data_IF_588824383897
#
_entry.id   IF_588824383897
#
_cell.length_a   1.000
_cell.length_b   1.000
_cell.length_c   1.000
_cell.angle_alpha   90.00
_cell.angle_beta   90.00
_cell.angle_gamma   90.00
#
_symmetry.space_group_name_H-M   'P 1'
#
loop_
_entity.id
_entity.type
_entity.pdbx_description
1 polymer ?
#
# COMPACT_ATOMS: atom_id res chain seq x y z
N UNK A 1 6.05 -12.58 -12.40
CA UNK A 1 5.10 -12.01 -11.72
C UNK A 1 4.91 -10.64 -11.42
N UNK A 2 4.13 -9.70 -11.87
CA UNK A 2 4.21 -8.03 -11.39
C UNK A 2 4.09 -7.93 -10.32
N UNK A 3 4.47 -6.70 -9.54
CA UNK A 3 4.24 -6.34 -7.79
C UNK A 3 3.10 -5.75 -7.90
N UNK A 4 2.33 -5.69 -7.02
CA UNK A 4 0.75 -5.20 -7.25
C UNK A 4 1.38 -3.87 -6.93
N UNK A 5 -0.20 -2.95 -7.39
CA UNK A 5 -0.36 -1.69 -6.71
C UNK A 5 -0.18 -1.24 -5.82
N UNK A 6 0.40 -0.66 -5.06
CA UNK A 6 0.73 -0.15 -3.50
C UNK A 6 -0.47 0.41 -3.10
N UNK A 7 -1.13 0.99 -1.94
CA UNK A 7 -1.76 1.92 -1.33
C UNK A 7 -0.67 3.06 -0.92
N UNK A 8 -0.76 4.00 -0.89
CA UNK A 8 0.10 5.25 -0.84
C UNK A 8 -0.24 6.11 0.34
N UNK A 9 0.57 6.99 0.99
CA UNK A 9 0.30 7.77 2.10
C UNK A 9 1.43 8.84 2.04
N UNK A 10 0.57 10.19 2.64
CA UNK A 10 1.54 11.55 1.91
C UNK A 10 2.02 11.99 3.95
N UNK A 11 2.78 12.34 3.82
CA UNK A 11 3.11 12.76 5.23
C UNK A 11 4.29 13.85 4.94
N UNK A 12 3.82 15.35 5.63
CA UNK A 12 5.13 16.37 4.96
C UNK A 12 5.25 16.52 3.89
N UNK A 13 4.43 16.23 2.96
CA UNK A 13 4.69 16.56 1.63
C UNK A 13 5.23 15.42 0.85
N UNK A 14 5.49 14.50 1.71
CA UNK A 14 6.14 13.14 1.10
C UNK A 14 5.45 11.95 0.63
N UNK A 15 5.53 11.43 -0.19
CA UNK A 15 4.81 10.07 -0.38
C UNK A 15 5.52 8.74 0.20
N UNK A 16 5.25 7.68 0.89
CA UNK A 16 5.21 6.55 1.12
C UNK A 16 4.16 5.62 0.26
N UNK A 17 4.91 4.22 0.20
CA UNK A 17 4.20 3.00 -0.52
C UNK A 17 3.84 2.23 0.73
N UNK A 18 2.47 2.02 1.05
CA UNK A 18 2.23 1.26 2.22
C UNK A 18 2.29 -0.29 2.06
N UNK A 19 3.25 -1.11 2.98
CA UNK A 19 3.65 -2.12 2.40
C UNK A 19 3.04 -3.32 3.44
N UNK A 20 2.53 -3.33 4.56
CA UNK A 20 1.85 -3.54 5.25
C UNK A 20 1.34 -2.93 6.53
N UNK A 21 -0.31 -3.15 6.90
CA UNK A 21 -0.87 -3.54 8.49
C UNK A 21 -0.98 -4.29 8.86
N UNK A 22 -0.82 -4.19 10.02
CA UNK A 22 -1.20 -4.97 10.94
C UNK A 22 -2.20 -5.94 11.52
N UNK A 23 -2.88 -5.12 11.10
CA UNK A 23 -4.35 -5.91 10.78
C UNK A 23 -5.40 -5.29 9.73
N UNK A 24 -6.82 -5.47 9.39
CA UNK A 24 -7.63 -4.94 8.49
C UNK A 24 -9.14 -4.34 8.96
N UNK A 25 -8.94 -4.68 10.30
CA UNK A 25 -9.85 -3.64 10.94
C UNK A 25 -10.10 -2.72 10.96
N UNK A 26 -11.24 -1.70 10.87
CA UNK A 26 -11.10 0.18 10.42
C UNK A 26 -10.36 0.26 9.35
N UNK A 27 -10.03 -0.34 7.77
CA UNK A 27 -9.44 -0.14 6.85
C UNK A 27 -10.29 -0.03 5.93
N UNK A 28 -9.91 1.13 5.00
CA UNK A 28 -10.88 1.70 4.12
C UNK A 28 -10.87 0.21 2.52
N UNK A 29 -12.59 -0.14 2.97
CA UNK A 29 -12.75 -0.73 1.71
C UNK A 29 -14.04 -0.56 0.84
N UNK A 30 -13.81 -0.61 -0.37
CA UNK A 30 -14.85 0.00 -1.10
C UNK A 30 -16.12 -0.96 -1.35
N UNK A 31 -16.17 -2.16 -0.68
CA UNK A 31 -17.58 -2.67 -0.72
C UNK A 31 -18.30 -2.05 0.66
N UNK A 32 -17.76 -1.88 1.51
CA UNK A 32 -18.34 -1.05 2.43
C UNK A 32 -19.62 -0.18 2.21
N UNK A 33 -19.19 0.49 1.04
CA UNK A 33 -20.01 1.46 0.29
C UNK A 33 -20.58 0.85 -1.05
N UNK A 34 -20.55 -0.38 -1.00
CA UNK A 34 -21.47 -0.83 -2.12
C UNK A 34 -20.87 -1.36 -3.57
N UNK A 35 -19.53 -0.43 -3.49
CA UNK A 35 -18.83 -0.55 -4.51
C UNK A 35 -18.06 -1.30 -4.75
N UNK A 36 -18.13 -2.21 -5.52
CA UNK A 36 -16.99 -3.81 -6.13
C UNK A 36 -16.31 -3.60 -7.02
N UNK A 37 -15.33 -3.83 -7.04
CA UNK A 37 -13.92 -3.56 -7.61
C UNK A 37 -13.91 -4.89 -8.66
N UNK A 38 -13.63 -4.91 -10.17
CA UNK A 38 -12.88 -5.74 -10.43
C UNK A 38 -11.53 -5.76 -10.66
N UNK A 39 -10.82 -7.26 -10.65
CA UNK A 39 -9.44 -6.84 -10.87
C UNK A 39 -9.01 -6.12 -12.27
N UNK A 40 -7.90 -5.00 -12.07
CA UNK A 40 -7.53 -4.28 -12.95
C UNK A 40 -6.98 -5.24 -14.16
N UNK A 41 -5.62 -5.77 -13.58
CA UNK A 41 -4.76 -6.63 -14.19
C UNK A 41 -3.75 -7.18 -13.51
N UNK A 42 -2.93 -8.13 -13.55
CA UNK A 42 -2.06 -8.60 -12.35
C UNK A 42 -1.15 -8.13 -11.27
N UNK A 43 -0.99 -6.79 -11.86
CA UNK A 43 -0.36 -6.02 -11.16
C UNK A 43 -1.61 -5.44 -10.40
N UNK A 44 -2.98 -5.16 -10.28
CA UNK A 44 -3.86 -5.20 -9.57
C UNK A 44 -5.37 -6.11 -9.34
N UNK A 45 -5.18 -6.69 -8.45
CA UNK A 45 -6.30 -7.85 -7.98
C UNK A 45 -7.20 -7.54 -7.39
N UNK A 46 -6.95 -6.96 -6.79
CA UNK A 46 -8.12 -6.22 -5.74
C UNK A 46 -8.82 -5.03 -6.49
N UNK A 47 -8.49 -4.22 -7.88
CA UNK A 47 -9.57 -3.73 -8.59
C UNK A 47 -9.46 -2.22 -7.85
N UNK A 48 -8.77 -1.98 -7.11
CA UNK A 48 -8.49 -0.82 -6.63
C UNK A 48 -6.94 0.23 -5.66
N UNK A 49 -7.24 0.91 -5.77
CA UNK A 49 -6.10 1.41 -4.50
C UNK A 49 -6.64 2.36 -4.24
N UNK A 50 -5.32 2.64 -2.93
CA UNK A 50 -5.86 4.10 -2.18
C UNK A 50 -4.87 4.98 -1.68
N UNK A 51 -5.09 6.72 -1.50
CA UNK A 51 -4.05 7.18 -1.38
C UNK A 51 -4.68 7.62 -0.07
N UNK A 52 -3.44 7.95 0.98
CA UNK A 52 -4.32 8.71 1.99
C UNK A 52 -3.38 10.01 2.97
N UNK A 53 -3.21 10.48 3.70
CA UNK A 53 -2.39 11.11 3.90
C UNK A 53 -2.75 11.81 5.90
N UNK A 54 -1.81 12.15 6.56
CA UNK A 54 -1.81 12.57 7.62
C UNK A 54 -1.81 13.75 8.00
N UNK A 55 -2.91 14.26 8.51
CA UNK A 55 -3.20 15.48 8.79
C UNK A 55 -3.49 15.86 10.53
N UNK A 56 -2.96 16.71 10.89
CA UNK A 56 -2.95 17.21 12.72
C UNK A 56 -3.02 15.90 13.07
N UNK A 57 -2.48 15.21 12.89
CA UNK A 57 -1.71 13.48 13.09
C UNK A 57 -2.66 12.48 13.11
N UNK A 58 -3.91 12.80 12.35
CA UNK A 58 -5.50 11.68 11.65
C UNK A 58 -5.08 11.32 10.37
N UNK A 59 -5.46 10.49 10.49
CA UNK A 59 -5.50 9.18 9.20
C UNK A 59 -6.49 9.75 8.19
N UNK A 60 -6.21 9.97 6.70
CA UNK A 60 -7.48 10.62 6.14
C UNK A 60 -6.87 9.86 4.55
N UNK A 61 -8.20 9.09 4.58
CA UNK A 61 -8.42 8.95 3.08
C UNK A 61 -8.71 9.91 1.92
N UNK A 62 -7.62 10.62 0.69
CA UNK A 62 -7.95 11.11 0.19
C UNK A 62 -8.70 11.15 -1.69
N UNK A 63 -8.03 10.23 -1.85
CA UNK A 63 -8.54 9.26 -2.81
C UNK A 63 -8.52 7.82 -2.85
N UNK A 64 -9.51 7.66 -4.14
CA UNK A 64 -9.68 5.49 -4.31
C UNK A 64 -9.31 5.70 -6.06
N UNK A 65 -8.77 4.70 -6.26
CA UNK A 65 -8.89 4.61 -7.89
C UNK A 65 -9.71 3.39 -7.75
N UNK A 66 -10.44 3.05 -8.27
CA UNK A 66 -11.23 1.88 -8.89
C UNK A 66 -11.26 0.98 -10.18
N UNK A 67 -11.30 0.14 -10.46
CA UNK A 67 -11.60 -0.43 -11.57
C UNK A 67 -13.04 -0.91 -11.56
N UNK A 68 -14.13 -0.60 -12.18
CA UNK A 68 -15.65 -0.45 -12.55
C UNK A 68 -16.04 -2.08 -12.77
N UNK A 69 -16.81 -2.78 -12.39
CA UNK A 69 -17.25 -4.04 -13.17
C UNK A 69 -18.26 -3.54 -14.29
N UNK A 70 -18.52 -4.51 -15.06
CA UNK A 70 -18.85 -4.17 -16.51
C UNK A 70 -20.78 -3.86 -15.67
N UNK A 71 -21.63 -3.88 -15.18
CA UNK A 71 -23.05 -3.44 -14.81
C UNK A 71 -22.14 -1.81 -14.29
N UNK A 72 -21.62 -1.47 -13.83
CA UNK A 72 -21.44 -0.14 -13.19
C UNK A 72 -20.70 0.46 -14.25
N UNK A 73 -20.07 0.24 -15.47
CA UNK A 73 -19.64 0.96 -16.48
C UNK A 73 -20.55 1.39 -17.37
N UNK A 74 -21.74 0.09 -17.55
CA UNK A 74 -23.00 0.36 -18.33
C UNK A 74 -23.40 1.32 -17.60
N UNK A 75 -24.04 1.29 -16.30
CA UNK A 75 -24.68 2.56 -15.65
C UNK A 75 -23.96 3.93 -15.61
N UNK A 76 -22.70 4.13 -15.30
CA UNK A 76 -22.21 5.45 -15.30
C UNK A 76 -22.58 6.27 -16.88
N UNK A 77 -22.81 4.94 -18.19
CA UNK A 77 -23.69 6.08 -19.14
C UNK A 77 -25.00 6.21 -19.13
N UNK A 78 -25.43 5.99 -17.95
CA UNK A 78 -27.18 6.50 -18.03
C UNK A 78 -27.41 7.17 -16.69
N UNK A 79 -27.20 7.02 -16.08
CA UNK A 79 -26.76 7.42 -15.16
C UNK A 79 -25.83 7.59 -13.74
N UNK A 80 -24.97 9.04 -13.37
CA UNK A 80 -24.59 9.58 -12.88
C UNK A 80 -24.42 9.62 -11.09
N UNK A 81 -25.48 9.59 -10.79
CA UNK A 81 -26.14 9.87 -9.46
C UNK A 81 -26.01 8.59 -8.76
N UNK A 82 -25.57 7.48 -9.09
CA UNK A 82 -25.64 6.27 -8.55
C UNK A 82 -24.84 5.51 -7.80
N UNK A 83 -23.42 6.28 -8.31
CA UNK A 83 -22.14 5.76 -7.84
C UNK A 83 -21.06 6.81 -7.39
N UNK A 84 -21.67 7.30 -6.56
CA UNK A 84 -21.19 8.38 -5.66
C UNK A 84 -20.46 7.15 -4.27
N UNK A 85 -19.27 7.44 -4.48
CA UNK A 85 -18.43 7.09 -3.15
C UNK A 85 -18.21 8.14 -2.45
N UNK A 86 -18.71 8.30 -0.65
CA UNK A 86 -18.20 9.02 0.40
C UNK A 86 -19.16 10.23 -0.20
N UNK A 87 -20.49 10.39 -0.68
CA UNK A 87 -20.79 11.67 -1.60
C UNK A 87 -19.80 12.38 -2.83
N UNK A 88 -18.68 11.69 -3.02
CA UNK A 88 -18.18 12.11 -4.47
C UNK A 88 -18.37 10.96 -5.52
N UNK A 89 -18.91 12.11 -6.93
CA UNK A 89 -18.42 10.86 -7.90
C UNK A 89 -17.12 10.88 -8.85
N UNK A 90 -16.71 10.13 -9.27
CA UNK A 90 -16.05 9.50 -10.03
C UNK A 90 -15.35 10.68 -11.14
N UNK A 91 -14.16 10.63 -11.26
CA UNK A 91 -14.26 11.46 -12.38
C UNK A 91 -12.92 10.24 -13.23
N UNK A 92 -13.49 10.49 -14.40
CA UNK A 92 -13.04 9.29 -15.70
C UNK A 92 -11.43 9.77 -15.78
N UNK A 93 -10.29 8.71 -15.81
CA UNK A 93 -8.93 8.87 -16.37
C UNK A 93 -9.41 8.19 -17.64
N UNK A 94 -9.73 8.23 -18.83
CA UNK A 94 -9.65 7.38 -20.13
C UNK A 94 -7.92 6.84 -20.58
N UNK A 95 -7.30 7.43 -19.86
CA UNK A 95 -5.61 7.06 -20.02
C UNK A 95 -4.94 6.07 -19.52
N UNK A 96 -5.63 5.45 -18.39
CA UNK A 96 -5.51 5.12 -17.28
C UNK A 96 -6.54 3.99 -17.38
N UNK A 97 -6.02 2.38 -18.19
CA UNK A 97 -6.47 1.18 -18.53
C UNK A 97 -6.99 0.14 -17.11
N UNK A 98 -6.16 0.44 -16.10
CA UNK A 98 -6.43 -0.36 -14.73
C UNK A 98 -7.53 -0.15 -13.58
N UNK A 99 -7.38 1.06 -13.61
CA UNK A 99 -8.38 1.57 -12.54
C UNK A 99 -8.81 3.30 -12.52
N UNK A 100 -9.99 2.57 -13.81
CA UNK A 100 -10.28 4.32 -14.55
C UNK A 100 -11.06 5.30 -13.59
N UNK A 101 -11.54 4.91 -12.94
CA UNK A 101 -12.36 5.92 -11.85
C UNK A 101 -11.57 5.90 -10.59
N UNK A 102 -11.65 7.20 -10.67
CA UNK A 102 -10.59 8.17 -9.62
C UNK A 102 -12.03 8.90 -8.70
N UNK A 103 -12.13 8.42 -7.52
CA UNK A 103 -12.47 9.47 -6.38
C UNK A 103 -11.61 10.56 -5.96
N UNK A 104 -11.89 11.95 -5.60
CA UNK A 104 -10.89 12.61 -4.91
C UNK A 104 -11.47 13.18 -4.05
N UNK A 105 -10.92 14.40 -3.79
CA UNK A 105 -11.23 14.88 -2.36
C UNK A 105 -12.49 14.49 -1.38
N UNK A 106 -11.71 12.97 -1.03
CA UNK A 106 -12.71 12.62 -0.37
C UNK A 106 -12.60 13.03 1.60
N UNK A 107 -11.36 13.07 1.74
CA UNK A 107 -11.21 13.92 3.10
C UNK A 107 -11.64 12.81 4.06
N UNK A 108 -11.66 11.57 4.31
CA UNK A 108 -12.49 10.33 5.01
C UNK A 108 -11.57 10.14 5.88
N UNK A 109 -12.29 10.14 7.73
CA UNK A 109 -11.54 9.89 8.10
C UNK A 109 -11.09 8.25 8.82
N UNK A 110 -10.21 7.84 8.58
CA UNK A 110 -10.02 6.09 9.12
C UNK A 110 -9.94 5.83 10.05
N UNK A 111 -10.86 4.72 11.07
CA UNK A 111 -10.22 4.95 12.16
C UNK A 111 -9.67 3.63 12.31
N UNK A 112 -8.20 3.44 12.05
CA UNK A 112 -7.57 2.32 11.81
C UNK A 112 -6.75 2.19 13.56
N UNK A 113 -6.87 1.05 14.01
CA UNK A 113 -5.84 0.96 15.46
C UNK A 113 -4.97 -0.34 14.98
N UNK A 114 -3.82 0.24 14.94
CA UNK A 114 -2.63 -0.70 14.42
C UNK A 114 -1.67 -0.05 14.09
N UNK A 115 -0.41 -0.99 13.64
CA UNK A 115 0.92 -0.09 13.12
C UNK A 115 0.76 -0.42 11.55
N UNK A 116 1.17 0.61 10.37
CA UNK A 116 1.37 0.50 9.11
C UNK A 116 2.83 0.95 8.92
N UNK A 117 3.88 -0.32 8.17
CA UNK A 117 4.88 0.17 7.45
C UNK A 117 4.43 0.56 5.96
N UNK A 118 5.40 2.22 6.40
CA UNK A 118 5.57 2.40 5.07
C UNK A 118 6.96 2.67 4.68
N UNK A 119 7.00 2.51 3.32
CA UNK A 119 8.47 2.97 2.48
C UNK A 119 8.49 3.38 1.44
N UNK A 120 9.36 4.41 1.30
CA UNK A 120 10.16 4.93 0.06
C UNK A 120 11.42 4.57 -0.35
N UNK A 121 11.26 5.58 -1.74
CA UNK A 121 12.66 4.91 -2.72
C UNK A 121 13.34 3.96 -2.52
N UNK A 122 12.38 2.89 -3.26
CA UNK A 122 13.13 1.65 -3.54
C UNK A 122 14.52 1.77 -4.38
N UNK A 123 15.28 1.19 -3.62
CA UNK A 123 17.17 1.12 -4.06
C UNK A 123 16.85 0.00 -5.05
N UNK A 124 16.92 0.06 -6.35
CA UNK A 124 17.10 -0.62 -7.51
C UNK A 124 18.46 -1.64 -6.81
N UNK A 125 18.66 -2.39 -6.63
CA UNK A 125 19.75 -3.45 -5.98
C UNK A 125 19.84 -4.43 -6.92
N UNK A 126 20.99 -5.33 -6.51
CA UNK A 126 20.94 -6.18 -7.94
C UNK A 126 20.34 -7.31 -7.28
N UNK A 127 19.55 -7.34 -6.43
CA UNK A 127 19.01 -8.96 -5.46
C UNK A 127 17.23 -8.92 -6.19
N UNK A 128 17.52 -8.18 -7.44
CA UNK A 128 15.70 -8.68 -8.27
C UNK A 128 14.41 -8.24 -7.28
N UNK A 129 13.87 -7.28 -7.94
CA UNK A 129 12.46 -7.61 -6.93
C UNK A 129 11.69 -8.49 -7.22
N UNK A 130 12.12 -9.82 -6.28
CA UNK A 130 10.95 -11.00 -6.56
C UNK A 130 9.76 -10.71 -6.54
N UNK A 131 8.35 -11.61 -7.00
CA UNK A 131 7.57 -11.40 -7.08
C UNK A 131 7.10 -11.50 -5.77
N UNK A 132 5.84 -10.31 -5.41
CA UNK A 132 4.71 -10.27 -4.51
C UNK A 132 5.12 -8.63 -4.14
N UNK A 133 5.26 -8.33 -3.17
CA UNK A 133 5.61 -7.50 -1.21
C UNK A 133 6.91 -7.00 -2.01
N UNK A 134 7.62 -5.84 -2.18
CA UNK A 134 9.66 -6.11 -2.00
C UNK A 134 9.54 -6.00 -0.27
N UNK A 135 10.56 -6.79 -0.57
CA UNK A 135 11.24 -6.90 1.03
C UNK A 135 11.50 -5.77 1.49
N UNK A 136 11.13 -5.38 2.80
CA UNK A 136 10.89 -3.70 3.11
C UNK A 136 12.57 -3.49 3.03
N UNK A 137 13.71 -3.83 3.32
CA UNK A 137 14.88 -3.68 3.44
C UNK A 137 15.31 -2.99 1.96
N UNK A 138 14.59 -3.31 1.30
CA UNK A 138 15.23 -2.90 -0.31
C UNK A 138 14.83 -1.74 -0.39
N UNK A 139 14.33 -0.90 0.83
CA UNK A 139 13.70 0.78 0.72
C UNK A 139 15.07 2.05 1.20
N UNK A 140 14.67 2.92 0.93
CA UNK A 140 16.00 3.67 1.59
C UNK A 140 15.30 4.32 2.82
N UNK A 141 13.80 3.96 2.89
CA UNK A 141 13.32 4.71 4.24
C UNK A 141 12.04 3.96 4.45
N UNK A 142 12.71 3.41 5.46
CA UNK A 142 11.24 2.48 6.45
C UNK A 142 11.14 3.10 7.49
N UNK A 143 9.54 3.58 8.03
CA UNK A 143 8.89 3.41 8.63
C UNK A 143 7.99 2.98 9.18
N UNK A 144 7.96 2.88 11.02
CA UNK A 144 6.46 2.25 10.85
C UNK A 144 5.79 3.07 11.78
N UNK A 145 4.24 3.67 11.32
CA UNK A 145 3.58 4.58 11.74
C UNK A 145 2.36 3.53 12.82
N UNK A 146 2.29 4.13 13.91
CA UNK A 146 1.77 3.79 14.68
C UNK A 146 0.15 4.44 15.13
N UNK A 147 -1.12 3.85 14.59
CA UNK A 147 -2.17 4.12 14.94
C UNK A 147 -3.25 3.91 16.20
N UNK A 148 -3.65 5.07 16.85
CA UNK A 148 -5.35 4.41 17.45
C UNK A 148 -6.42 4.94 16.89
N UNK A 149 -7.22 4.60 16.97
CA UNK A 149 -8.95 5.12 16.42
C UNK A 149 -8.52 6.30 14.94
N UNK A 150 -7.71 5.70 14.12
CA UNK A 150 -7.77 6.94 13.13
C UNK A 150 -6.31 8.17 13.48
N UNK A 151 -6.25 8.10 14.62
CA UNK A 151 -4.59 9.30 14.95
C UNK A 151 -2.98 8.86 15.17
N UNK A 152 -2.47 9.20 14.09
CA UNK A 152 -1.05 8.42 14.84
C UNK A 152 -0.85 8.70 15.92
N UNK A 153 0.03 7.98 16.68
CA UNK A 153 0.49 8.11 18.19
C UNK A 153 1.51 8.01 17.85
N UNK A 154 2.47 7.48 17.40
CA UNK A 154 4.08 7.32 17.13
C UNK A 154 4.40 7.24 15.85
N UNK A 155 5.20 7.71 15.06
CA UNK A 155 6.04 7.34 14.02
C UNK A 155 7.83 6.98 14.31
N UNK A 156 8.32 5.43 13.62
CA UNK A 156 9.38 5.08 13.98
C UNK A 156 10.22 5.08 12.98
N UNK A 157 11.70 5.51 13.20
CA UNK A 157 12.30 5.25 11.61
C UNK A 157 12.99 4.11 11.94
N UNK A 158 12.60 2.92 11.03
CA UNK A 158 13.65 1.94 11.36
C UNK A 158 14.66 1.83 9.70
N UNK A 159 14.99 3.16 9.17
CA UNK A 159 15.96 3.05 7.52
C UNK A 159 17.28 2.90 8.05
N UNK A 160 17.87 3.04 8.72
CA UNK A 160 19.22 2.70 9.08
C UNK A 160 19.25 1.27 9.78
N UNK A 161 18.38 0.47 10.56
CA UNK A 161 18.45 -0.86 10.57
C UNK A 161 17.79 -1.72 9.43
N UNK A 162 17.46 -1.02 8.63
CA UNK A 162 17.19 -1.63 7.28
C UNK A 162 18.12 -1.81 6.54
N UNK A 163 19.05 -0.45 6.59
CA UNK A 163 20.45 -0.04 5.75
C UNK A 163 21.05 -1.74 5.87
N UNK A 164 21.28 -1.65 7.48
CA UNK A 164 22.54 -3.00 8.08
C UNK A 164 21.74 -4.12 7.76
N UNK A 165 20.10 -4.91 7.53
CA UNK A 165 19.91 -5.95 7.16
C UNK A 165 20.33 -6.01 5.73
N UNK A 166 20.02 -4.57 4.90
CA UNK A 166 20.33 -5.23 3.46
C UNK A 166 21.52 -5.39 3.19
N UNK A 167 22.66 -4.72 3.87
CA UNK A 167 23.88 -4.70 3.33
C UNK A 167 24.56 -6.20 4.28
N UNK A 168 23.85 -7.13 5.13
CA UNK A 168 24.35 -8.03 5.65
C UNK A 168 23.42 -8.84 4.47
N UNK A 169 22.49 -8.99 3.86
CA UNK A 169 21.58 -9.69 3.11
C UNK A 169 23.02 -9.74 1.72
N UNK A 170 23.25 -8.65 1.24
CA UNK A 170 23.80 -8.26 -0.03
C UNK A 170 25.86 -8.90 0.08
N UNK A 171 25.94 -9.36 1.45
CA UNK A 171 27.04 -9.44 1.51
C UNK A 171 26.87 -11.36 1.45
N UNK A 172 26.31 -11.46 2.16
CA UNK A 172 25.85 -13.40 2.08
C UNK A 172 25.93 -13.85 0.88
N UNK A 173 24.90 -13.33 -0.23
CA UNK A 173 24.49 -13.71 -1.55
C UNK A 173 25.92 -14.20 -2.01
N UNK A 174 26.39 -15.58 -2.08
CA UNK A 174 27.65 -15.78 -3.61
C UNK A 174 26.82 -15.37 -4.95
N UNK A 175 27.91 -15.59 -5.39
CA UNK A 175 27.63 -14.91 -7.01
C UNK A 175 27.22 -15.65 -8.06
N UNK A 176 26.29 -16.65 -7.60
CA UNK A 176 26.33 -18.05 -8.59
C UNK A 176 25.06 -18.76 -7.92
N UNK A 177 24.25 -18.24 -7.07
CA UNK A 177 22.77 -19.14 -7.32
C UNK A 177 21.50 -18.00 -7.25
N UNK A 178 21.70 -18.45 -8.63
CA UNK A 178 19.87 -18.25 -9.50
C UNK A 178 18.79 -19.41 -8.76
N UNK A 179 19.13 -19.88 -7.94
CA UNK A 179 18.15 -20.41 -7.25
C UNK A 179 17.45 -19.75 -6.11
N UNK A 180 16.34 -20.00 -5.79
CA UNK A 180 15.30 -19.65 -4.95
C UNK A 180 15.33 -20.55 -3.27
N UNK A 181 16.53 -19.54 -2.92
CA UNK A 181 16.95 -19.79 -1.29
C UNK A 181 15.73 -19.68 -0.57
N UNK A 182 15.08 -20.62 0.05
CA UNK A 182 13.87 -20.08 0.78
C UNK A 182 14.33 -20.16 2.29
N UNK A 183 15.55 -20.28 2.33
CA UNK A 183 15.85 -19.86 4.09
C UNK A 183 16.30 -18.70 4.20
N UNK A 184 16.73 -17.88 3.30
CA UNK A 184 16.79 -16.62 3.20
C UNK A 184 15.48 -15.40 3.43
N UNK A 185 14.56 -16.58 3.04
CA UNK A 185 12.95 -15.70 3.37
C UNK A 185 12.55 -15.99 4.61
N UNK A 186 13.05 -17.10 5.45
CA UNK A 186 12.78 -17.40 6.53
C UNK A 186 13.16 -16.46 7.78
N UNK A 187 14.24 -16.12 7.31
CA UNK A 187 15.21 -15.07 8.21
C UNK A 187 15.16 -13.88 7.99
N UNK A 188 14.29 -13.61 6.89
CA UNK A 188 13.89 -12.39 6.47
C UNK A 188 12.18 -11.94 7.41
N UNK A 189 11.69 -12.73 7.33
CA UNK A 189 10.50 -13.01 8.11
C UNK A 189 10.59 -12.85 9.75
N UNK A 190 12.14 -13.86 9.87
CA UNK A 190 12.46 -13.41 11.67
C UNK A 190 12.65 -12.34 12.00
N UNK A 191 13.49 -11.44 10.84
CA UNK A 191 14.07 -10.03 10.93
C UNK A 191 12.73 -8.56 11.26
N UNK A 192 11.78 -9.40 10.38
CA UNK A 192 10.74 -7.96 10.20
C UNK A 192 9.88 -8.88 11.30
N UNK A 193 9.67 -9.73 12.20
CA UNK A 193 8.98 -10.22 13.08
C UNK A 193 9.34 -10.17 14.37
N UNK A 194 10.97 -9.52 14.52
CA UNK A 194 11.59 -9.37 15.76
C UNK A 194 12.38 -7.60 15.88
N UNK A 195 12.53 -6.84 14.52
CA UNK A 195 12.34 -5.53 14.32
C UNK A 195 10.56 -4.28 14.77
N UNK A 196 9.91 -4.64 14.46
CA UNK A 196 8.98 -4.05 14.45
C UNK A 196 8.33 -3.96 15.64
N UNK A 197 7.55 -2.75 15.88
CA UNK A 197 6.85 -3.06 17.56
C UNK A 197 5.15 -3.26 17.18
N UNK A 198 4.82 -3.51 16.03
CA UNK A 198 3.30 -4.12 15.66
C UNK A 198 3.75 -5.31 15.29
N UNK A 199 2.86 -6.85 15.08
CA UNK A 199 2.97 -7.90 14.60
C UNK A 199 2.16 -7.75 13.43
N UNK A 200 3.06 -8.14 12.39
CA UNK A 200 2.70 -8.13 10.68
C UNK A 200 2.28 -9.64 9.79
#
# INVERSE_FOLDING_TARGET
>A
MTAQIRDEISIDDRRYAIEQCSNREGWFEPTAYGVYPEAASSACVRGFHCAYTIRERQLLLTSVNISPNMSDRLKLKYDRSTRTLLGKSPEIDKSWVGTPWIYRDLCHAINYTGGILICNNAVATQLGIVSGHPTIYLFESVFEAIFELGFLIELIDYSKQMAEVRDRVIAERPETTLSWDFSLYDRERQILAEAFQCKY
#
